data_IF_181698141679
#
_entry.id   IF_181698141679
#
_cell.length_a   1.000
_cell.length_b   1.000
_cell.length_c   1.000
_cell.angle_alpha   90.00
_cell.angle_beta   90.00
_cell.angle_gamma   90.00
#
_symmetry.space_group_name_H-M   'P 1'
#
loop_
_entity.id
_entity.type
_entity.pdbx_description
1 polymer ?
#
# COMPACT_ATOMS: atom_id res chain seq x y z
N UNK A 1 11.72 -20.33 -1.46
CA UNK A 1 11.50 -19.55 -0.16
C UNK A 1 11.98 -18.56 0.41
N UNK A 2 11.00 -17.58 0.08
CA UNK A 2 11.68 -15.92 0.45
C UNK A 2 10.80 -15.29 1.80
N UNK A 3 10.00 -16.10 2.54
CA UNK A 3 8.59 -15.89 3.29
C UNK A 3 9.54 -15.84 4.73
N UNK A 4 10.76 -16.14 5.11
CA UNK A 4 11.53 -15.93 6.67
C UNK A 4 11.34 -14.78 6.82
N UNK A 5 11.66 -13.36 5.93
CA UNK A 5 11.67 -12.60 6.70
C UNK A 5 11.05 -11.64 6.31
N UNK A 6 9.61 -11.65 5.91
CA UNK A 6 8.39 -11.33 5.60
C UNK A 6 7.30 -11.47 6.79
N UNK A 7 7.67 -12.77 7.33
CA UNK A 7 7.17 -13.26 8.70
C UNK A 7 7.88 -12.51 10.07
N UNK A 8 9.16 -12.01 9.76
CA UNK A 8 9.71 -11.11 10.78
C UNK A 8 9.17 -9.82 11.15
N UNK A 9 8.41 -8.90 9.78
CA UNK A 9 7.70 -7.49 9.91
C UNK A 9 6.26 -7.69 10.95
N UNK A 10 6.18 -6.65 11.52
CA UNK A 10 4.45 -6.38 12.81
C UNK A 10 3.47 -7.06 11.95
N UNK A 11 2.38 -7.05 12.44
CA UNK A 11 1.19 -7.14 11.66
C UNK A 11 0.74 -5.45 11.80
N UNK A 12 0.26 -5.26 10.76
CA UNK A 12 -0.85 -4.03 10.73
C UNK A 12 -2.21 -3.94 11.18
N UNK A 13 -2.54 -3.11 11.80
CA UNK A 13 -4.29 -3.59 12.73
C UNK A 13 -5.23 -2.53 12.54
N UNK A 14 -6.18 -2.44 11.37
CA UNK A 14 -6.99 -1.23 10.55
C UNK A 14 -7.73 -1.18 11.75
N UNK A 15 -7.90 -0.19 12.92
CA UNK A 15 -9.43 -0.21 13.41
C UNK A 15 -10.75 0.36 12.73
N UNK A 16 -11.64 -0.15 12.21
CA UNK A 16 -12.83 0.47 11.66
C UNK A 16 -13.90 0.22 12.25
N UNK A 17 -15.23 1.25 12.07
CA UNK A 17 -16.26 1.58 12.42
C UNK A 17 -17.11 1.33 11.10
N UNK A 18 -18.27 0.95 11.56
CA UNK A 18 -19.05 1.19 10.48
C UNK A 18 -20.61 1.89 10.86
N UNK A 19 -21.22 2.13 9.84
CA UNK A 19 -22.66 3.17 9.88
C UNK A 19 -23.21 2.76 11.01
N UNK A 20 -23.29 1.63 11.77
CA UNK A 20 -23.73 1.43 12.69
C UNK A 20 -23.68 1.22 14.09
N UNK A 21 -22.45 1.60 14.36
CA UNK A 21 -21.38 1.54 15.36
C UNK A 21 -20.46 0.32 15.67
N UNK A 22 -20.97 -0.67 14.70
CA UNK A 22 -20.17 -1.80 14.83
C UNK A 22 -18.77 -1.57 14.75
N UNK A 23 -17.67 -2.09 15.45
CA UNK A 23 -15.96 -2.28 15.19
C UNK A 23 -15.67 -3.54 14.62
N UNK A 24 -14.86 -2.97 13.78
CA UNK A 24 -14.03 -4.30 13.00
C UNK A 24 -12.65 -3.73 12.96
N UNK A 25 -11.43 -4.83 13.70
CA UNK A 25 -10.32 -4.75 13.43
C UNK A 25 -9.97 -5.94 12.00
N UNK A 26 -9.61 -5.25 11.28
CA UNK A 26 -8.42 -5.92 10.34
C UNK A 26 -7.20 -5.96 10.56
N UNK A 27 -6.19 -7.46 10.62
CA UNK A 27 -5.47 -7.68 10.77
C UNK A 27 -4.58 -7.73 8.87
N UNK A 28 -3.40 -7.28 8.78
CA UNK A 28 -2.47 -7.52 7.90
C UNK A 28 -1.07 -7.84 7.94
N UNK A 29 -0.95 -9.26 7.51
CA UNK A 29 0.43 -9.27 7.88
C UNK A 29 1.52 -8.85 6.97
N UNK A 30 2.75 -9.11 7.63
CA UNK A 30 3.82 -8.02 6.55
C UNK A 30 3.89 -8.97 4.90
N UNK A 31 3.25 -9.81 4.38
CA UNK A 31 3.52 -10.48 3.15
C UNK A 31 2.33 -9.65 2.48
N UNK A 32 1.02 -9.67 3.61
CA UNK A 32 -0.14 -8.33 2.67
C UNK A 32 0.20 -7.07 2.36
N UNK A 33 1.14 -6.59 3.01
CA UNK A 33 1.72 -4.98 2.68
C UNK A 33 3.37 -5.05 2.04
N UNK A 34 3.90 -5.66 1.56
CA UNK A 34 4.97 -5.63 1.23
C UNK A 34 5.13 -6.43 0.03
N UNK A 35 5.22 -5.84 -1.15
CA UNK A 35 5.61 -6.59 -2.50
C UNK A 35 6.89 -5.65 -2.82
N UNK A 36 7.88 -6.26 -4.04
CA UNK A 36 9.08 -6.38 -4.93
C UNK A 36 8.52 -5.39 -6.12
N UNK A 37 9.56 -4.63 -5.94
CA UNK A 37 9.30 -4.06 -7.20
C UNK A 37 10.94 -3.73 -8.03
N UNK A 38 11.30 -3.51 -9.52
CA UNK A 38 12.79 -3.19 -9.65
C UNK A 38 12.83 -1.65 -9.76
N UNK A 39 13.59 -0.63 -8.87
CA UNK A 39 14.29 0.17 -9.61
C UNK A 39 15.52 0.24 -9.65
N UNK A 40 15.37 1.76 -10.24
CA UNK A 40 16.80 2.07 -11.07
C UNK A 40 17.74 2.58 -9.99
N UNK A 41 19.27 1.40 -10.18
CA UNK A 41 20.47 1.96 -9.03
C UNK A 41 20.47 3.28 -9.49
N UNK A 42 20.44 4.51 -9.10
CA UNK A 42 21.42 5.89 -8.56
C UNK A 42 22.32 5.74 -8.45
N UNK A 43 23.58 7.00 -8.49
CA UNK A 43 24.23 6.96 -7.55
C UNK A 43 24.13 8.44 -7.92
N UNK A 44 24.79 9.13 -7.12
CA UNK A 44 24.80 10.35 -6.54
C UNK A 44 26.11 11.33 -6.79
N UNK A 45 25.88 11.95 -7.89
CA UNK A 45 27.21 12.85 -8.06
C UNK A 45 27.14 14.23 -7.52
N UNK A 46 28.65 14.73 -7.59
CA UNK A 46 27.80 16.38 -7.40
C UNK A 46 28.11 17.36 -8.39
N UNK A 47 27.48 18.20 -9.17
CA UNK A 47 27.27 18.93 -10.70
C UNK A 47 27.05 20.57 -9.59
N UNK A 48 28.05 21.29 -10.40
CA UNK A 48 27.99 22.83 -9.95
C UNK A 48 26.65 23.80 -11.13
N UNK A 49 25.93 23.80 -10.39
CA UNK A 49 24.62 24.44 -11.27
C UNK A 49 25.03 25.94 -11.22
N UNK A 50 25.07 26.72 -12.34
CA UNK A 50 25.41 27.97 -12.36
C UNK A 50 27.56 27.95 -12.85
N UNK A 51 27.86 26.84 -12.25
CA UNK A 51 29.27 27.12 -12.63
C UNK A 51 29.90 27.33 -10.63
N UNK A 52 29.33 27.20 -9.89
CA UNK A 52 29.14 28.39 -8.63
C UNK A 52 28.66 27.48 -7.35
N UNK A 53 27.93 26.68 -7.50
CA UNK A 53 26.34 26.07 -6.90
C UNK A 53 26.89 24.36 -6.45
N UNK A 54 27.57 23.75 -5.50
CA UNK A 54 27.58 22.44 -5.80
C UNK A 54 25.93 21.87 -5.17
N UNK A 55 25.33 21.15 -6.24
CA UNK A 55 24.43 19.81 -5.75
C UNK A 55 24.44 18.87 -6.15
N UNK A 56 23.97 17.98 -5.46
CA UNK A 56 23.85 16.25 -5.25
C UNK A 56 22.95 15.94 -6.21
N UNK A 57 23.24 15.34 -7.01
CA UNK A 57 22.20 14.94 -8.57
C UNK A 57 22.42 13.27 -8.67
N UNK A 58 21.07 12.75 -8.26
CA UNK A 58 21.11 11.35 -9.00
C UNK A 58 21.33 11.21 -10.26
N UNK A 59 22.26 10.06 -10.64
CA UNK A 59 22.60 9.76 -12.02
C UNK A 59 22.25 7.84 -12.26
N UNK A 60 21.48 7.63 -13.41
CA UNK A 60 21.35 6.19 -13.10
C UNK A 60 22.44 5.67 -13.93
N UNK A 61 22.94 4.72 -13.02
CA UNK A 61 23.58 3.24 -13.36
C UNK A 61 23.61 2.84 -14.58
N UNK A 62 22.21 2.53 -15.21
CA UNK A 62 21.82 1.49 -15.69
C UNK A 62 21.49 -0.01 -15.01
N UNK A 63 21.89 0.04 -14.36
CA UNK A 63 21.35 -1.34 -13.26
C UNK A 63 19.88 -1.34 -13.29
N UNK A 64 19.16 -2.10 -12.53
CA UNK A 64 17.63 -2.09 -11.93
C UNK A 64 18.69 -3.36 -10.60
N UNK A 65 17.89 -2.90 -9.40
CA UNK A 65 17.93 -3.75 -8.64
C UNK A 65 16.47 -4.36 -7.77
N UNK A 66 15.98 -5.05 -7.06
CA UNK A 66 15.26 -5.45 -6.60
C UNK A 66 14.73 -4.86 -5.39
N UNK A 67 13.63 -4.19 -5.07
CA UNK A 67 13.53 -3.42 -4.06
C UNK A 67 12.29 -4.19 -3.06
N UNK A 68 11.99 -4.13 -1.95
CA UNK A 68 10.65 -3.92 -1.36
C UNK A 68 10.06 -2.89 -1.03
N UNK A 69 8.47 -2.36 -1.22
CA UNK A 69 7.92 -1.32 -0.81
C UNK A 69 6.69 -1.78 0.10
N UNK A 70 6.58 -0.69 0.75
CA UNK A 70 5.21 -1.02 1.50
C UNK A 70 3.67 -0.57 0.43
N UNK A 71 2.74 -0.83 0.85
CA UNK A 71 2.05 -1.40 -0.22
C UNK A 71 0.21 0.11 0.19
N UNK A 72 0.66 0.75 1.09
CA UNK A 72 -0.04 2.10 1.85
C UNK A 72 1.33 3.38 1.35
N UNK A 73 0.64 4.19 1.26
CA UNK A 73 1.68 5.63 1.31
C UNK A 73 0.58 7.05 1.67
N UNK A 74 1.39 7.46 2.18
CA UNK A 74 0.57 8.93 3.07
C UNK A 74 0.56 9.61 1.33
N UNK A 75 -0.67 10.27 1.24
CA UNK A 75 -0.69 11.06 -0.33
C UNK A 75 -0.59 12.35 0.75
N UNK A 76 -0.29 12.96 -0.62
CA UNK A 76 0.31 14.69 -0.56
C UNK A 76 -0.72 15.84 0.22
N UNK A 77 -1.96 14.73 0.47
CA UNK A 77 -3.34 15.94 0.60
C UNK A 77 -3.73 15.55 2.13
N UNK A 78 -3.20 16.77 2.86
CA UNK A 78 -3.30 16.92 4.45
C UNK A 78 -4.59 17.06 4.44
N UNK A 79 -5.38 16.54 4.93
CA UNK A 79 -7.03 16.79 5.92
C UNK A 79 -6.67 17.89 6.84
N UNK A 80 -7.74 18.62 7.47
CA UNK A 80 -7.24 19.66 8.57
C UNK A 80 -7.69 19.55 9.62
N UNK A 81 -8.20 18.21 9.80
CA UNK A 81 -8.70 17.58 11.22
C UNK A 81 -7.44 16.51 11.54
N UNK A 82 -7.85 15.21 10.42
CA UNK A 82 -7.23 14.13 10.23
C UNK A 82 -5.72 13.62 9.85
N UNK A 83 -4.77 14.47 9.59
CA UNK A 83 -3.63 14.17 8.99
C UNK A 83 -3.92 13.72 7.16
N UNK A 84 -3.01 12.92 6.60
CA UNK A 84 -2.74 12.82 5.67
C UNK A 84 -4.18 11.84 5.10
N UNK A 85 -4.69 12.03 3.75
CA UNK A 85 -5.26 11.02 3.09
C UNK A 85 -4.19 9.74 2.85
N UNK A 86 -4.35 8.65 3.29
CA UNK A 86 -4.10 7.48 3.13
C UNK A 86 -4.40 6.62 1.86
N UNK A 87 -3.76 6.18 1.09
CA UNK A 87 -3.55 5.13 -0.41
C UNK A 87 -3.99 3.95 0.24
N UNK A 88 -4.64 2.88 0.54
CA UNK A 88 -3.91 1.53 0.60
C UNK A 88 -4.39 0.55 -0.78
N UNK A 89 -3.10 0.70 -0.73
CA UNK A 89 -3.16 -0.17 -2.61
C UNK A 89 -3.50 -1.06 -2.61
N UNK A 90 -3.50 -2.33 -3.61
CA UNK A 90 -4.08 -3.55 -3.93
C UNK A 90 -3.65 -4.60 -3.02
N UNK A 91 -2.97 -4.87 -2.17
CA UNK A 91 -2.53 -5.97 -1.24
C UNK A 91 -3.71 -5.82 -0.31
N UNK A 92 -4.62 -4.97 -0.05
CA UNK A 92 -5.89 -4.73 0.87
C UNK A 92 -6.85 -5.59 0.16
N UNK A 93 -6.95 -5.78 -1.26
CA UNK A 93 -7.88 -6.55 -2.16
C UNK A 93 -7.53 -8.12 -2.28
N UNK A 94 -6.50 -8.21 -2.06
CA UNK A 94 -6.21 -9.50 -1.99
C UNK A 94 -6.33 -10.72 -0.71
N UNK A 95 -6.15 -9.93 0.42
CA UNK A 95 -6.59 -10.15 1.54
C UNK A 95 -7.75 -10.20 1.50
N UNK A 96 -8.98 -9.08 1.73
CA UNK A 96 -10.17 -9.23 1.95
C UNK A 96 -10.66 -8.88 0.67
N UNK A 97 -11.98 -9.26 0.46
CA UNK A 97 -13.24 -9.23 -0.31
C UNK A 97 -13.53 -7.70 0.21
N UNK A 98 -13.93 -6.50 -1.07
CA UNK A 98 -14.15 -5.61 -0.74
C UNK A 98 -15.41 -5.22 -1.18
N UNK A 99 -15.83 -4.73 -0.63
CA UNK A 99 -17.43 -4.32 -1.46
C UNK A 99 -17.82 -2.69 -1.10
N UNK A 100 -18.33 -1.96 -2.23
CA UNK A 100 -18.56 -1.11 -2.20
C UNK A 100 -19.94 -1.00 -2.04
N UNK A 101 -20.61 0.05 -1.43
CA UNK A 101 -22.23 -0.08 -1.26
C UNK A 101 -22.46 1.39 -1.41
N UNK A 102 -22.78 1.84 -2.77
CA UNK A 102 -23.05 3.48 -3.55
C UNK A 102 -24.10 3.39 -3.36
N UNK A 103 -25.65 3.24 -2.90
CA UNK A 103 -26.53 3.05 -2.26
C UNK A 103 -26.74 3.90 -1.48
N UNK A 104 -26.14 2.92 -0.12
CA UNK A 104 -25.83 3.90 1.26
C UNK A 104 -25.40 5.56 1.43
N UNK A 105 -26.58 5.66 2.00
CA UNK A 105 -26.09 7.08 2.56
C UNK A 105 -25.88 7.62 3.99
N UNK A 106 -24.43 7.99 4.29
CA UNK A 106 -22.81 8.26 2.81
C UNK A 106 -22.75 6.67 2.68
N UNK A 107 -21.88 6.81 1.58
CA UNK A 107 -21.68 5.28 0.53
C UNK A 107 -20.67 4.69 1.40
N UNK A 108 -21.36 3.42 1.41
CA UNK A 108 -20.26 2.38 2.74
C UNK A 108 -19.09 1.00 1.81
N UNK A 109 -18.20 0.98 2.81
CA UNK A 109 -17.21 -0.20 2.65
C UNK A 109 -17.24 -1.26 3.12
N UNK A 110 -17.47 -2.56 3.11
CA UNK A 110 -17.63 -3.49 3.39
C UNK A 110 -16.14 -4.38 3.19
N UNK A 111 -15.78 -5.22 4.38
CA UNK A 111 -14.70 -6.24 4.23
C UNK A 111 -15.04 -7.85 4.61
N UNK A 112 -14.86 -8.83 3.43
CA UNK A 112 -14.91 -9.87 4.00
C UNK A 112 -13.70 -10.85 4.21
N UNK A 113 -13.25 -11.12 5.25
CA UNK A 113 -12.32 -12.80 5.23
C UNK A 113 -12.38 -13.51 4.69
N UNK A 114 -12.43 -13.15 2.83
CA UNK A 114 -11.89 -14.52 1.89
C UNK A 114 -11.10 -13.80 0.91
N UNK A 115 -10.56 -14.87 0.58
CA UNK A 115 -9.53 -14.45 -0.41
C UNK A 115 -10.23 -14.61 -1.43
N UNK A 116 -9.99 -13.47 -3.11
CA UNK A 116 -10.58 -13.12 -4.30
C UNK A 116 -9.91 -14.72 -4.92
N UNK A 117 -11.48 -15.64 -4.93
CA UNK A 117 -10.68 -16.77 -6.21
C UNK A 117 -12.02 -17.65 -6.19
N UNK A 118 -12.99 -17.88 -5.06
CA UNK A 118 -14.22 -18.62 -5.18
C UNK A 118 -14.96 -18.65 -5.72
N UNK A 119 -15.43 -18.39 -6.60
CA UNK A 119 -16.96 -18.02 -7.64
C UNK A 119 -16.55 -19.92 -8.14
N UNK A 120 -17.53 -19.93 -7.72
CA UNK A 120 -18.30 -21.38 -8.18
C UNK A 120 -19.45 -20.76 -8.72
N UNK A 121 -19.71 -20.09 -9.44
CA UNK A 121 -20.82 -19.75 -10.18
C UNK A 121 -21.40 -21.22 -11.38
N UNK A 122 -22.54 -21.13 -11.19
CA UNK A 122 -23.57 -21.58 -11.83
C UNK A 122 -22.74 -21.64 -13.66
N UNK A 123 -22.68 -22.87 -13.76
CA UNK A 123 -22.81 -23.16 -15.32
C UNK A 123 -23.90 -23.04 -15.80
N UNK A 124 -24.68 -21.86 -16.79
CA UNK A 124 -25.52 -21.28 -17.66
C UNK A 124 -25.34 -22.35 -18.59
#
# INVERSE_FOLDING_TARGET
DNTTGLNELPPIHFHLVGSHGNRRTLKLDGNGYVFSTREDEVHYVTKHLFGVFPVKVAVPTGKQRNVCIPAFAAHKYTTVRNGPVWILGTPLFYEFQVGYDMQATPPAITFVDRPCGSCSGPSF
#
